data_IF_094991212353
#
_entry.id   IF_094991212353
#
_cell.length_a   1.000
_cell.length_b   1.000
_cell.length_c   1.000
_cell.angle_alpha   90.00
_cell.angle_beta   90.00
_cell.angle_gamma   90.00
#
_symmetry.space_group_name_H-M   'P 1'
#
loop_
_entity.id
_entity.type
_entity.pdbx_description
1 polymer ?
#
# COMPACT_ATOMS: atom_id res chain seq x y z
N UNK A 1 -22.13 -3.42 1.94
CA UNK A 1 -21.30 -2.32 1.42
C UNK A 1 -20.52 -1.38 2.66
N UNK A 2 -19.72 -2.35 3.60
CA UNK A 2 -18.63 -1.14 4.14
C UNK A 2 -18.25 0.24 3.25
N UNK A 3 -17.95 1.57 3.99
CA UNK A 3 -17.62 2.13 3.39
C UNK A 3 -16.18 1.78 3.42
N UNK A 4 -15.40 2.28 2.35
CA UNK A 4 -14.47 1.64 1.45
C UNK A 4 -13.71 3.20 1.69
N UNK A 5 -14.53 4.07 1.88
CA UNK A 5 -14.35 5.63 2.21
C UNK A 5 -13.31 5.89 3.57
N UNK A 6 -12.59 6.18 3.65
CA UNK A 6 -11.45 6.37 4.64
C UNK A 6 -10.28 6.49 5.12
N UNK A 7 -9.49 6.41 5.68
CA UNK A 7 -8.26 6.62 6.11
C UNK A 7 -7.53 5.09 6.45
N UNK A 8 -6.92 4.83 5.26
CA UNK A 8 -5.52 4.01 5.27
C UNK A 8 -4.38 3.90 5.89
N UNK A 9 -4.31 3.40 6.85
CA UNK A 9 -3.24 3.73 7.31
C UNK A 9 -1.78 2.20 7.00
N UNK A 10 -0.59 2.67 6.92
CA UNK A 10 0.49 2.26 6.17
C UNK A 10 1.20 1.57 7.24
N UNK A 11 1.80 0.96 8.13
CA UNK A 11 2.41 0.35 9.41
C UNK A 11 3.29 0.07 8.74
N UNK A 12 4.42 0.03 9.53
CA UNK A 12 5.88 -0.74 9.95
C UNK A 12 6.34 -1.61 10.60
N UNK A 13 5.95 -2.41 10.95
CA UNK A 13 6.42 -3.13 11.88
C UNK A 13 5.70 -2.51 13.72
N UNK A 14 4.52 -1.67 13.19
CA UNK A 14 3.55 -0.72 14.29
C UNK A 14 3.85 0.17 14.09
N UNK A 15 4.63 1.23 13.92
CA UNK A 15 5.22 2.33 13.29
C UNK A 15 3.95 3.12 12.15
N UNK A 16 3.78 3.95 11.91
CA UNK A 16 2.92 4.85 11.18
C UNK A 16 3.58 5.42 9.98
N UNK A 17 4.17 4.99 8.88
CA UNK A 17 4.82 5.55 8.18
C UNK A 17 4.30 6.48 6.59
N UNK A 18 2.70 5.85 6.36
CA UNK A 18 2.07 6.97 5.94
C UNK A 18 0.49 6.59 5.92
N UNK A 19 -0.51 7.43 5.31
CA UNK A 19 -1.33 7.02 4.95
C UNK A 19 -2.47 7.23 3.67
N UNK A 20 -3.04 6.41 3.42
CA UNK A 20 -3.93 6.95 2.27
C UNK A 20 -5.48 7.59 2.38
N UNK A 21 -5.45 8.69 2.47
CA UNK A 21 -6.67 9.35 2.45
C UNK A 21 -7.95 9.00 1.07
N UNK A 22 -8.70 7.97 0.76
CA UNK A 22 -9.13 7.48 -0.06
C UNK A 22 -10.34 8.45 -0.43
N UNK A 23 -10.43 9.46 -1.64
CA UNK A 23 -11.68 10.07 -2.13
C UNK A 23 -12.26 9.75 -3.09
N UNK A 24 -11.83 9.09 -3.71
CA UNK A 24 -12.41 7.58 -5.15
C UNK A 24 -11.92 6.07 -4.70
N UNK A 25 -13.01 5.60 -5.33
CA UNK A 25 -13.17 3.98 -5.27
C UNK A 25 -13.89 3.63 -6.55
N UNK A 26 -13.05 3.22 -6.99
CA UNK A 26 -13.12 3.00 -8.72
C UNK A 26 -12.86 1.17 -8.92
N UNK A 27 -13.37 0.09 -7.77
CA UNK A 27 -13.37 -1.05 -7.82
C UNK A 27 -13.14 -1.92 -8.93
N UNK A 28 -11.93 -2.95 -8.79
CA UNK A 28 -11.24 -3.14 -7.78
C UNK A 28 -9.98 -2.02 -7.00
N UNK A 29 -9.81 -1.26 -7.72
CA UNK A 29 -8.91 -0.18 -7.03
C UNK A 29 -9.84 0.96 -6.49
N UNK A 30 -8.68 1.44 -5.30
CA UNK A 30 -8.79 2.50 -4.16
C UNK A 30 -7.81 3.75 -5.09
N UNK A 31 -8.36 4.98 -5.29
CA UNK A 31 -7.96 5.86 -5.12
C UNK A 31 -7.85 6.95 -3.91
N UNK A 32 -6.46 7.75 -3.59
CA UNK A 32 -6.45 8.51 -2.52
C UNK A 32 -5.66 9.88 -2.92
N UNK A 33 -5.76 10.77 -1.90
CA UNK A 33 -4.75 11.11 -1.73
C UNK A 33 -3.52 10.75 -0.26
N UNK A 34 -2.31 10.40 -0.55
CA UNK A 34 -0.84 9.89 -0.26
C UNK A 34 -0.03 10.88 0.96
N UNK A 35 -0.69 10.66 2.43
CA UNK A 35 -0.04 11.34 3.29
C UNK A 35 1.34 11.06 3.87
N UNK A 36 2.42 11.07 3.43
CA UNK A 36 3.71 10.55 3.69
C UNK A 36 4.33 11.11 4.92
N UNK A 37 3.82 10.26 5.74
CA UNK A 37 4.68 10.16 7.21
C UNK A 37 6.50 10.30 7.50
N UNK A 38 6.89 10.87 8.42
CA UNK A 38 8.25 10.81 8.26
C UNK A 38 9.22 9.22 7.92
N UNK A 39 8.45 8.67 8.38
CA UNK A 39 8.54 6.91 8.05
C UNK A 39 8.44 6.34 6.88
N UNK A 40 8.06 7.11 5.92
CA UNK A 40 8.02 7.11 4.23
C UNK A 40 9.01 6.81 3.41
N UNK A 41 9.98 7.63 4.13
CA UNK A 41 11.35 8.14 3.41
C UNK A 41 12.15 6.91 3.01
N UNK A 42 11.83 5.82 4.23
CA UNK A 42 13.03 4.64 4.21
C UNK A 42 12.15 3.37 3.12
N UNK A 43 10.85 3.49 2.97
CA UNK A 43 10.01 2.68 2.11
C UNK A 43 9.69 3.52 0.74
N UNK A 44 9.30 4.67 0.77
CA UNK A 44 9.54 5.55 -0.64
C UNK A 44 9.86 4.73 -1.66
N UNK A 45 11.78 4.52 -1.54
CA UNK A 45 12.00 3.61 -2.69
C UNK A 45 11.63 2.43 -3.16
N UNK A 46 11.09 1.67 -2.17
CA UNK A 46 10.49 0.53 -2.75
C UNK A 46 9.37 0.43 -3.16
N UNK A 47 8.69 1.20 -3.44
CA UNK A 47 7.27 1.72 -4.00
C UNK A 47 8.06 2.01 -5.62
N UNK A 48 8.53 2.86 -5.34
CA UNK A 48 9.44 3.71 -6.95
C UNK A 48 9.77 2.21 -7.54
N UNK A 49 10.83 1.48 -6.98
CA UNK A 49 11.13 0.26 -7.68
C UNK A 49 10.19 -0.74 -7.99
N UNK A 50 9.27 -0.85 -7.02
CA UNK A 50 8.06 -1.78 -7.66
C UNK A 50 6.94 -1.00 -9.04
N UNK A 51 7.01 -0.27 -8.85
CA UNK A 51 6.31 0.77 -10.36
C UNK A 51 7.25 0.41 -11.34
N UNK A 52 8.75 0.79 -11.16
CA UNK A 52 9.47 1.05 -11.77
C UNK A 52 9.51 -0.64 -13.35
N UNK A 53 9.62 -1.77 -12.12
CA UNK A 53 9.89 -3.07 -12.36
C UNK A 53 8.36 -3.16 -13.22
N UNK A 54 7.33 -2.42 -13.10
CA UNK A 54 6.06 -2.98 -13.81
C UNK A 54 6.18 -2.20 -14.91
N UNK A 55 6.86 -1.22 -15.37
CA UNK A 55 7.08 -0.17 -16.22
C UNK A 55 7.73 -0.96 -16.98
N UNK A 56 8.83 -1.58 -16.78
CA UNK A 56 10.14 -2.39 -17.40
C UNK A 56 9.52 -3.96 -17.54
N UNK A 57 8.09 -4.56 -17.50
CA UNK A 57 7.83 -5.42 -17.37
C UNK A 57 8.65 -6.64 -16.55
N UNK A 58 9.23 -6.25 -15.38
CA UNK A 58 10.18 -6.66 -14.92
C UNK A 58 9.14 -7.79 -13.96
N UNK A 59 8.51 -8.60 -13.95
CA UNK A 59 7.66 -9.27 -12.95
C UNK A 59 8.36 -9.94 -11.91
N UNK A 60 9.79 -10.64 -12.38
CA UNK A 60 10.21 -11.08 -10.84
C UNK A 60 10.83 -10.46 -10.25
N UNK A 61 11.29 -9.24 -10.66
CA UNK A 61 12.05 -8.35 -10.16
C UNK A 61 10.42 -7.19 -8.64
N UNK A 62 9.54 -6.91 -9.39
CA UNK A 62 8.05 -6.63 -8.60
C UNK A 62 7.71 -7.65 -7.79
N UNK A 63 7.84 -9.00 -8.11
CA UNK A 63 7.64 -9.79 -7.05
C UNK A 63 8.36 -9.66 -5.80
N UNK A 64 9.84 -9.86 -5.96
CA UNK A 64 10.92 -9.82 -5.52
C UNK A 64 10.71 -8.43 -4.07
N UNK A 65 10.24 -7.46 -4.71
CA UNK A 65 10.70 -6.36 -4.20
C UNK A 65 9.20 -5.96 -3.09
N UNK A 66 7.63 -6.51 -3.65
CA UNK A 66 6.81 -6.49 -3.19
C UNK A 66 6.68 -7.34 -2.15
N UNK A 67 6.66 -8.66 -2.23
CA UNK A 67 7.12 -10.13 -1.19
C UNK A 67 7.75 -9.16 0.10
N UNK A 68 8.71 -8.52 -0.02
CA UNK A 68 9.94 -7.40 0.77
C UNK A 68 8.78 -5.97 1.70
N UNK A 69 8.81 -5.59 0.78
CA UNK A 69 6.99 -4.66 1.22
C UNK A 69 6.05 -4.71 2.23
N UNK A 70 5.24 -5.94 1.56
CA UNK A 70 4.16 -7.06 2.66
C UNK A 70 5.08 -7.56 3.57
N UNK A 71 5.78 -8.03 3.49
CA UNK A 71 7.18 -8.66 4.97
C UNK A 71 7.23 -7.53 5.74
N UNK A 72 7.57 -6.08 5.61
CA UNK A 72 7.71 -5.40 6.23
C UNK A 72 6.73 -4.28 6.92
N UNK A 73 5.74 -4.27 6.08
CA UNK A 73 4.79 -3.16 5.80
C UNK A 73 3.23 -3.87 5.65
N UNK A 74 2.73 -3.09 6.66
CA UNK A 74 0.75 -3.47 6.78
C UNK A 74 0.50 -2.42 6.74
N UNK A 75 -0.96 -2.82 5.33
CA UNK A 75 -2.09 -1.63 5.57
C UNK A 75 -2.97 -2.21 6.28
N UNK A 76 -3.36 -1.20 7.33
CA UNK A 76 -4.89 -1.40 8.29
C UNK A 76 -5.61 -0.60 7.62
N UNK A 77 -6.81 -1.14 7.28
CA UNK A 77 -8.10 -0.55 6.94
C UNK A 77 -8.97 0.00 7.56
N UNK A 78 -9.44 1.15 7.38
CA UNK A 78 -10.17 2.11 8.34
C UNK A 78 -10.94 1.06 9.48
N UNK A 79 -11.55 0.16 9.27
CA UNK A 79 -12.20 -0.85 10.11
C UNK A 79 -10.35 -1.43 11.59
N UNK A 80 -9.82 -1.13 11.65
CA UNK A 80 -8.79 -1.50 11.84
C UNK A 80 -7.71 -2.53 11.62
N UNK A 81 -8.20 -3.38 10.88
CA UNK A 81 -7.63 -4.64 10.46
C UNK A 81 -6.62 -4.94 9.50
N UNK A 82 -5.70 -5.52 9.63
CA UNK A 82 -4.37 -5.64 8.89
C UNK A 82 -4.96 -6.49 7.58
N UNK A 83 -4.97 -6.22 6.22
CA UNK A 83 -4.85 -6.78 4.72
C UNK A 83 -3.67 -6.48 4.05
N UNK A 84 -3.82 -7.63 3.08
CA UNK A 84 -2.90 -7.42 1.80
C UNK A 84 -3.07 -7.04 1.02
N UNK A 85 -1.87 -5.86 0.41
CA UNK A 85 -2.69 -5.03 -0.20
C UNK A 85 -1.52 -4.56 -1.42
N UNK A 86 -1.92 -3.90 -2.75
CA UNK A 86 -1.39 -3.65 -3.68
C UNK A 86 -1.38 -2.21 -3.62
N UNK A 87 -0.30 -1.53 -3.46
CA UNK A 87 -0.30 0.07 -2.84
C UNK A 87 0.56 0.31 -4.23
N UNK A 88 0.45 1.43 -4.98
CA UNK A 88 0.63 2.27 -5.65
C UNK A 88 0.96 3.38 -4.99
N UNK A 89 2.35 4.03 -5.50
CA UNK A 89 2.47 6.03 -4.52
C UNK A 89 2.98 6.38 -5.77
N UNK A 90 2.53 7.79 -6.10
CA UNK A 90 2.84 8.63 -7.33
C UNK A 90 2.98 10.08 -6.49
N UNK A 91 4.00 10.59 -6.24
CA UNK A 91 4.18 11.67 -5.53
C UNK A 91 2.90 11.79 -4.22
N UNK A 92 1.81 13.01 -4.08
CA UNK A 92 0.76 12.68 -3.47
C UNK A 92 -0.10 11.93 -4.08
N UNK A 93 -0.04 11.44 -4.60
CA UNK A 93 -1.55 10.29 -5.36
C UNK A 93 -1.03 8.97 -4.85
N UNK A 94 -2.18 7.98 -4.13
CA UNK A 94 -2.08 6.82 -4.25
C UNK A 94 -2.86 6.49 -4.90
N UNK A 95 -2.82 4.60 -5.22
CA UNK A 95 -3.71 3.94 -5.65
C UNK A 95 -3.32 2.38 -5.06
N UNK A 96 -4.26 1.67 -4.74
CA UNK A 96 -4.12 0.54 -3.72
C UNK A 96 -5.30 -0.31 -4.28
N UNK A 97 -4.88 -1.81 -4.43
CA UNK A 97 -6.01 -2.87 -4.05
C UNK A 97 -5.74 -3.13 -3.22
N UNK A 98 -6.77 -4.04 -2.25
CA UNK A 98 -6.75 -5.03 -1.13
C UNK A 98 -7.73 -6.69 -1.48
N UNK A 99 -6.67 -7.20 -0.95
CA UNK A 99 -7.24 -8.39 -0.79
C UNK A 99 -8.21 -8.86 0.49
N UNK A 100 -9.17 -9.05 0.51
CA UNK A 100 -10.30 -10.10 2.13
C UNK A 100 -9.12 -10.54 2.67
N UNK A 101 -8.25 -11.93 1.94
CA UNK A 101 -7.55 -12.59 2.33
C UNK A 101 -6.54 -11.89 3.51
N UNK A 102 -6.40 -12.37 4.47
CA UNK A 102 -5.83 -11.73 6.05
C UNK A 102 -4.39 -12.19 5.29
N UNK A 103 -3.26 -10.78 5.37
CA UNK A 103 -2.28 -10.67 5.17
C UNK A 103 -1.33 -12.13 6.51
N UNK A 104 -0.86 -12.78 5.23
CA UNK A 104 -0.54 -14.72 5.75
C UNK A 104 0.86 -14.14 7.34
N UNK A 105 0.33 -14.97 7.99
CA UNK A 105 1.34 -14.95 8.95
C UNK A 105 2.64 -15.16 8.87
N UNK A 106 3.50 -13.67 8.96
CA UNK A 106 4.72 -14.09 8.70
C UNK A 106 5.89 -15.23 9.69
#
# INVERSE_FOLDING_TARGET
>A
MGDVGGVWRLLRGGEAVGAVEVDEVDFPWLRGMFVAEPGFEGVRPWFEEALAAIEGEEFERFEAVYDRIEGELTLVAPDGRPVSFLLHVAGERAWFRWDDEAAGPA
#
